data_IF_722240217891
#
_entry.id   IF_722240217891
#
_cell.length_a   1.000
_cell.length_b   1.000
_cell.length_c   1.000
_cell.angle_alpha   90.00
_cell.angle_beta   90.00
_cell.angle_gamma   90.00
#
_symmetry.space_group_name_H-M   'P 1'
#
loop_
_entity.id
_entity.type
_entity.pdbx_description
1 polymer ?
#
# COMPACT_ATOMS: atom_id res chain seq x y z
N UNK A 1 -5.71 -0.11 11.52
CA UNK A 1 -6.24 0.35 12.27
C UNK A 1 -4.80 0.63 13.27
N UNK A 2 -3.90 -0.60 13.77
CA UNK A 2 -2.99 -1.20 14.66
C UNK A 2 -1.73 -0.49 13.50
N UNK A 3 -1.38 0.06 12.32
CA UNK A 3 -0.03 0.27 11.49
C UNK A 3 -0.15 1.92 11.75
N UNK A 4 -2.04 2.68 12.24
CA UNK A 4 -1.92 3.97 11.88
C UNK A 4 -1.65 4.68 13.25
N UNK A 5 -2.35 3.64 13.91
CA UNK A 5 -2.13 3.85 15.84
C UNK A 5 -0.56 3.41 16.18
N UNK A 6 0.33 2.79 15.78
CA UNK A 6 2.04 2.30 15.72
C UNK A 6 2.64 3.70 15.42
N UNK A 7 1.80 4.50 14.99
CA UNK A 7 2.33 5.99 14.56
C UNK A 7 2.66 7.47 15.74
N UNK A 8 1.76 6.64 16.24
CA UNK A 8 1.69 7.92 17.92
C UNK A 8 2.92 7.69 18.90
N UNK A 9 3.82 6.31 18.66
CA UNK A 9 4.33 5.85 19.39
C UNK A 9 5.95 6.04 18.87
N UNK A 10 6.15 5.46 17.59
CA UNK A 10 7.38 5.78 16.65
C UNK A 10 6.46 6.20 15.55
N UNK A 11 7.76 7.20 15.05
CA UNK A 11 7.75 8.17 14.16
C UNK A 11 9.10 7.77 13.18
N UNK A 12 8.90 6.91 12.54
CA UNK A 12 10.28 6.00 11.78
C UNK A 12 9.86 5.56 10.64
N UNK A 13 10.22 5.77 9.22
CA UNK A 13 11.66 6.64 8.90
C UNK A 13 11.02 8.41 8.74
N UNK A 14 12.17 8.87 8.77
CA UNK A 14 12.24 11.02 8.77
C UNK A 14 11.17 10.81 7.01
N UNK A 15 10.89 12.20 7.19
CA UNK A 15 9.94 12.40 5.67
C UNK A 15 10.74 12.11 4.80
N UNK A 16 12.59 12.20 4.66
CA UNK A 16 13.42 12.38 3.54
C UNK A 16 13.38 10.93 3.21
N UNK A 17 13.34 10.33 3.86
CA UNK A 17 13.33 8.62 3.05
C UNK A 17 12.02 7.95 3.53
N UNK A 18 10.95 8.47 3.62
CA UNK A 18 9.72 7.61 4.27
C UNK A 18 9.06 7.13 2.78
N UNK A 19 9.81 7.64 1.30
CA UNK A 19 9.68 7.45 0.12
C UNK A 19 9.66 5.51 -0.32
N UNK A 20 11.57 5.49 0.58
CA UNK A 20 11.94 4.32 -0.21
C UNK A 20 10.99 3.21 0.32
N UNK A 21 10.44 2.78 1.82
CA UNK A 21 9.49 1.70 1.92
C UNK A 21 8.11 2.03 1.16
N UNK A 22 7.45 3.34 0.93
CA UNK A 22 6.57 3.12 0.09
C UNK A 22 6.95 2.39 -1.22
N UNK A 23 7.14 2.50 -2.11
CA UNK A 23 8.06 2.78 -3.06
C UNK A 23 7.95 1.02 -3.01
N UNK A 24 9.29 0.29 -2.17
CA UNK A 24 9.38 -1.20 -1.85
C UNK A 24 7.93 -1.62 -1.65
N UNK A 25 6.74 -1.23 -1.35
CA UNK A 25 5.43 -1.62 -1.23
C UNK A 25 4.87 -2.60 -2.68
N UNK A 26 5.41 -1.76 -3.81
CA UNK A 26 5.57 -2.38 -5.39
C UNK A 26 5.40 -4.04 -5.03
N UNK A 27 6.71 -4.30 -4.40
CA UNK A 27 6.81 -5.94 -4.34
C UNK A 27 5.72 -6.85 -4.16
N UNK A 28 4.83 -6.14 -3.17
CA UNK A 28 3.48 -6.93 -2.13
C UNK A 28 2.99 -7.16 -3.70
N UNK A 29 2.46 -6.74 -4.61
CA UNK A 29 1.51 -6.93 -5.67
C UNK A 29 1.98 -7.81 -6.66
N UNK A 30 3.49 -8.72 -7.31
CA UNK A 30 3.83 -9.93 -7.61
C UNK A 30 3.80 -10.77 -6.68
N UNK A 31 3.81 -10.99 -6.07
CA UNK A 31 4.00 -11.34 -4.51
C UNK A 31 2.75 -12.44 -4.10
N UNK A 32 1.73 -11.23 -4.10
CA UNK A 32 -0.04 -11.53 -4.11
C UNK A 32 -0.06 -12.51 -5.41
N UNK A 33 0.09 -11.92 -6.66
CA UNK A 33 0.04 -12.79 -8.31
C UNK A 33 0.57 -14.40 -7.62
N UNK A 34 1.49 -14.18 -7.39
CA UNK A 34 2.30 -15.72 -7.30
C UNK A 34 1.30 -17.01 -5.76
N UNK A 35 0.92 -15.92 -4.96
CA UNK A 35 -0.24 -17.10 -4.10
C UNK A 35 -1.36 -17.71 -5.21
N UNK A 36 -2.38 -18.09 -4.48
CA UNK A 36 -3.22 -19.20 -4.82
C UNK A 36 -4.28 -18.37 -4.81
N UNK A 37 -4.23 -17.26 -6.39
CA UNK A 37 -5.11 -16.44 -6.92
C UNK A 37 -5.71 -16.91 -7.89
N UNK A 38 -7.04 -17.76 -7.41
CA UNK A 38 -7.97 -18.14 -8.69
C UNK A 38 -9.06 -17.29 -9.21
N UNK A 39 -8.37 -16.40 -10.34
CA UNK A 39 -9.71 -15.95 -11.14
C UNK A 39 -10.92 -17.08 -11.80
N UNK A 40 -12.09 -16.52 -11.47
CA UNK A 40 -13.09 -17.31 -11.46
C UNK A 40 -13.13 -17.20 -13.41
N UNK A 41 -13.53 -18.33 -13.90
CA UNK A 41 -14.04 -18.87 -15.58
C UNK A 41 -12.57 -18.79 -16.26
N UNK A 42 -11.18 -18.16 -15.81
CA UNK A 42 -10.54 -18.14 -16.47
C UNK A 42 -9.34 -19.52 -16.20
N UNK A 43 -8.65 -20.37 -17.38
CA UNK A 43 -7.25 -21.01 -17.07
C UNK A 43 -6.01 -20.29 -16.60
N UNK A 44 -5.58 -20.10 -15.23
CA UNK A 44 -4.37 -20.00 -15.30
C UNK A 44 -2.74 -20.45 -15.66
N UNK A 45 -2.42 -19.05 -16.49
CA UNK A 45 -1.04 -19.64 -16.74
C UNK A 45 0.30 -19.38 -16.28
N UNK A 46 -0.07 -18.62 -15.18
CA UNK A 46 1.14 -18.05 -14.21
C UNK A 46 1.20 -19.53 -13.33
N UNK A 47 2.39 -19.58 -13.15
CA UNK A 47 3.19 -21.01 -12.03
C UNK A 47 2.40 -19.83 -10.25
N UNK A 48 2.02 -21.25 -9.78
CA UNK A 48 1.49 -20.80 -8.54
C UNK A 48 2.51 -21.27 -7.36
N UNK A 49 3.83 -20.36 -7.16
CA UNK A 49 4.75 -21.25 -6.00
C UNK A 49 4.37 -20.52 -4.50
N UNK A 50 4.11 -19.90 -4.13
CA UNK A 50 2.78 -19.92 -2.89
C UNK A 50 1.74 -20.51 -2.72
N UNK A 51 1.55 -21.70 -2.28
CA UNK A 51 0.30 -22.89 -2.03
C UNK A 51 0.22 -22.44 -0.41
N UNK A 52 0.96 -22.01 0.06
CA UNK A 52 0.60 -22.48 1.97
C UNK A 52 -0.25 -20.85 2.27
N UNK A 53 -1.18 -21.17 2.68
CA UNK A 53 -2.50 -20.18 3.43
C UNK A 53 -1.73 -19.12 4.34
N UNK A 54 -1.19 -20.14 5.57
CA UNK A 54 -0.45 -19.35 6.08
C UNK A 54 0.34 -18.19 5.84
N UNK A 55 1.35 -18.53 4.88
CA UNK A 55 2.22 -17.66 4.01
C UNK A 55 1.33 -16.31 3.45
N UNK A 56 0.29 -16.69 2.93
CA UNK A 56 -0.76 -15.56 2.43
C UNK A 56 -0.87 -14.21 3.75
N UNK A 57 -1.60 -15.51 4.48
CA UNK A 57 -1.53 -14.45 6.01
C UNK A 57 -0.46 -13.40 6.09
N UNK A 58 0.63 -14.04 6.48
CA UNK A 58 1.51 -13.08 7.03
C UNK A 58 1.54 -11.88 6.29
N UNK A 59 1.68 -12.22 4.88
CA UNK A 59 2.12 -11.21 3.70
C UNK A 59 0.92 -9.73 3.69
N UNK A 60 -0.26 -10.85 3.93
CA UNK A 60 -1.79 -9.97 3.86
C UNK A 60 -1.52 -8.69 5.01
N UNK A 61 -1.24 -9.37 6.70
CA UNK A 61 -0.78 -8.79 7.67
C UNK A 61 0.26 -7.77 7.69
N UNK A 62 1.76 -8.03 6.76
CA UNK A 62 2.76 -7.05 6.96
C UNK A 62 2.62 -5.96 5.77
N UNK A 63 2.01 -6.26 4.99
CA UNK A 63 1.39 -5.46 3.94
C UNK A 63 -0.07 -4.28 4.66
N UNK A 64 -0.91 -4.77 5.15
CA UNK A 64 -1.76 -3.96 5.88
C UNK A 64 -1.00 -2.96 6.67
N UNK A 65 -0.56 -3.72 8.09
CA UNK A 65 0.26 -2.69 8.90
C UNK A 65 1.10 -2.16 8.12
N UNK A 66 2.04 -2.41 7.48
CA UNK A 66 2.98 -1.29 6.74
C UNK A 66 2.21 -0.19 5.90
N UNK A 67 0.91 -0.69 5.35
CA UNK A 67 -0.34 0.72 4.57
C UNK A 67 -0.90 1.38 5.86
N UNK A 68 -1.21 1.20 6.69
CA UNK A 68 -1.37 1.76 8.03
C UNK A 68 -0.55 2.80 8.28
N UNK A 69 0.79 2.54 8.64
CA UNK A 69 1.53 2.92 9.76
C UNK A 69 2.10 4.14 8.30
N UNK A 70 2.43 3.78 7.05
CA UNK A 70 3.23 4.70 6.33
C UNK A 70 2.44 5.65 5.59
N UNK A 71 0.99 5.27 5.78
CA UNK A 71 0.19 6.42 5.22
C UNK A 71 0.03 7.50 6.05
N UNK A 72 -0.56 6.77 7.63
CA UNK A 72 -0.74 8.11 8.48
C UNK A 72 0.85 8.41 8.49
N UNK A 73 1.77 7.88 9.07
CA UNK A 73 3.22 9.28 8.64
C UNK A 73 2.95 9.76 7.37
N UNK A 74 2.91 9.52 6.15
CA UNK A 74 2.58 10.64 5.15
C UNK A 74 1.72 11.91 5.55
N UNK A 75 0.83 11.23 6.06
CA UNK A 75 -0.27 12.23 6.58
C UNK A 75 -0.27 13.50 7.21
N UNK A 76 1.06 13.08 8.32
CA UNK A 76 1.20 13.72 9.56
C UNK A 76 2.54 14.32 9.20
N UNK A 77 3.69 13.84 8.26
CA UNK A 77 4.59 14.75 7.52
C UNK A 77 4.37 15.90 6.54
N UNK A 78 3.22 15.67 5.61
CA UNK A 78 2.92 16.75 4.80
C UNK A 78 2.40 17.99 5.13
N UNK A 79 1.66 18.52 6.24
CA UNK A 79 1.26 19.40 7.06
C UNK A 79 2.69 20.29 7.53
N UNK A 80 3.50 19.83 8.28
CA UNK A 80 5.40 20.39 8.53
C UNK A 80 5.74 20.46 7.61
N UNK A 81 6.03 20.08 6.62
CA UNK A 81 6.93 20.74 5.51
C UNK A 81 6.89 21.94 4.97
N UNK A 82 5.22 22.46 5.30
CA UNK A 82 5.65 24.33 4.94
C UNK A 82 5.07 25.01 6.59
N UNK A 83 5.34 26.46 5.98
CA UNK A 83 5.16 27.36 6.69
C UNK A 83 3.64 27.33 7.78
N UNK A 84 3.36 27.56 9.03
CA UNK A 84 2.27 27.21 9.58
C UNK A 84 0.96 28.07 9.18
N UNK A 85 0.96 28.81 8.01
CA UNK A 85 0.25 29.37 7.72
C UNK A 85 -0.60 28.59 6.41
N UNK A 86 0.25 27.86 6.08
CA UNK A 86 -0.28 26.98 5.15
C UNK A 86 -0.47 25.38 5.67
N UNK A 87 -0.67 24.81 6.70
CA UNK A 87 -0.29 23.50 6.76
C UNK A 87 -1.71 22.71 6.58
N UNK A 88 -3.40 23.99 6.93
CA UNK A 88 -4.29 23.42 6.51
C UNK A 88 -4.55 22.82 5.59
N UNK A 89 -3.89 23.74 4.39
CA UNK A 89 -4.18 23.51 2.68
C UNK A 89 -3.21 22.21 2.50
N UNK A 90 -2.09 22.46 2.89
CA UNK A 90 -0.93 21.16 3.00
C UNK A 90 -1.62 20.21 3.11
N UNK A 91 -2.66 19.79 4.09
CA UNK A 91 -3.33 18.81 4.85
C UNK A 91 -4.04 18.15 4.11
N UNK A 92 -5.50 19.26 3.77
CA UNK A 92 -6.28 19.26 1.82
C UNK A 92 -5.77 18.49 1.57
N UNK A 93 -4.58 18.75 0.66
CA UNK A 93 -3.64 18.26 -0.42
C UNK A 93 -3.29 16.87 -0.42
N UNK A 94 -2.71 16.49 0.68
CA UNK A 94 -2.50 15.46 1.03
C UNK A 94 -3.96 14.02 1.27
N UNK A 95 -4.76 14.52 1.60
CA UNK A 95 -5.78 14.77 1.97
C UNK A 95 -6.49 13.75 0.09
N UNK A 96 -6.22 14.89 -0.70
CA UNK A 96 -6.82 14.49 -1.85
C UNK A 96 -6.10 13.89 -2.66
N UNK A 97 -4.68 13.66 -2.59
CA UNK A 97 -3.53 12.45 -3.08
C UNK A 97 -3.83 11.65 -2.80
N UNK A 98 -4.24 11.13 -1.68
CA UNK A 98 -4.63 9.46 -1.00
C UNK A 98 -5.82 9.03 -1.54
N UNK A 99 -6.92 9.84 -1.62
CA UNK A 99 -8.14 9.67 -2.24
C UNK A 99 -7.55 9.23 -3.96
N UNK A 100 -6.85 9.92 -4.34
CA UNK A 100 -6.81 9.33 -6.23
C UNK A 100 -6.01 8.83 -6.10
N UNK A 101 -4.71 8.36 -4.84
CA UNK A 101 -3.96 7.21 -5.06
C UNK A 101 -4.73 5.89 -5.04
N UNK A 102 -6.16 5.96 -3.86
CA UNK A 102 -6.83 4.62 -3.92
C UNK A 102 -7.81 4.45 -4.82
N UNK A 103 -8.21 5.54 -5.41
CA UNK A 103 -9.21 5.62 -7.13
C UNK A 103 -8.45 4.84 -8.10
N UNK A 104 -7.12 5.11 -8.10
CA UNK A 104 -6.32 5.21 -9.20
C UNK A 104 -5.99 3.68 -8.84
N UNK A 105 -5.30 2.99 -7.82
CA UNK A 105 -5.21 1.67 -7.72
C UNK A 105 -6.90 0.49 -7.70
N UNK A 106 -7.74 1.27 -7.58
CA UNK A 106 -8.65 0.17 -7.43
C UNK A 106 -8.61 0.07 -9.31
N UNK A 107 -8.73 1.29 -10.19
CA UNK A 107 -9.03 0.85 -11.57
C UNK A 107 -7.52 -0.18 -12.20
N UNK A 108 -6.61 0.04 -11.07
CA UNK A 108 -5.53 -1.05 -11.84
C UNK A 108 -5.63 -2.27 -11.52
N UNK A 109 -6.71 -2.22 -10.29
CA UNK A 109 -6.89 -3.78 -10.44
C UNK A 109 -7.77 -4.37 -10.46
N UNK A 110 -8.24 -3.84 -11.90
CA UNK A 110 -8.78 -4.76 -13.25
C UNK A 110 -7.87 -5.22 -14.19
N UNK A 111 -6.60 -4.52 -14.07
CA UNK A 111 -5.48 -5.01 -14.79
C UNK A 111 -5.22 -6.80 -14.08
N UNK A 112 -4.76 -6.86 -13.12
CA UNK A 112 -4.26 -8.24 -12.79
C UNK A 112 -4.91 -9.29 -13.15
N UNK A 113 -6.13 -9.96 -13.21
CA UNK A 113 -6.85 -10.97 -14.51
C UNK A 113 -6.50 -11.16 -15.71
N UNK A 114 -6.13 -10.16 -16.19
CA UNK A 114 -4.77 -10.12 -17.78
C UNK A 114 -3.54 -10.74 -17.45
N UNK A 115 -3.03 -10.80 -16.50
CA UNK A 115 -2.07 -10.59 -16.47
C UNK A 115 -1.60 -12.40 -15.85
N UNK A 116 -2.77 -12.58 -15.22
CA UNK A 116 -2.25 -14.08 -15.00
C UNK A 116 -2.86 -15.30 -15.90
N UNK A 117 -3.79 -14.41 -16.63
CA UNK A 117 -3.95 -15.42 -18.17
C UNK A 117 -3.30 -15.45 -19.20
N UNK A 118 -2.38 -14.30 -19.57
CA UNK A 118 -0.81 -14.37 -20.65
C UNK A 118 -0.14 -15.73 -20.05
#
# INVERSE_FOLDING_TARGET
MLGSLATSWVQWPKPKYLWIPVSMRGAFLPLFLFCNYLPKGVQRTLPILITNELIYWIIAVVMSFSSGYLSSLGMMYAPKTVSPKYQTTAGMFAAAMLITGIFSGILFSFLFPYFVIF
#
